data_IF_114488376887
#
_entry.id   IF_114488376887
#
_cell.length_a   1.000
_cell.length_b   1.000
_cell.length_c   1.000
_cell.angle_alpha   90.00
_cell.angle_beta   90.00
_cell.angle_gamma   90.00
#
_symmetry.space_group_name_H-M   'P 1'
#
loop_
_entity.id
_entity.type
_entity.pdbx_description
1 polymer ?
#
# COMPACT_ATOMS: atom_id res chain seq x y z
N UNK A 1 -14.83 9.52 11.46
CA UNK A 1 -15.53 8.03 12.28
C UNK A 1 -14.62 7.11 12.46
N UNK A 2 -14.59 5.58 12.80
CA UNK A 2 -14.20 4.69 12.70
C UNK A 2 -14.50 3.78 11.32
N UNK A 3 -15.55 3.77 11.13
CA UNK A 3 -15.96 3.50 9.82
C UNK A 3 -15.86 3.94 8.81
N UNK A 4 -15.21 5.26 8.35
CA UNK A 4 -14.63 5.95 7.43
C UNK A 4 -13.23 5.31 6.73
N UNK A 5 -12.98 5.01 8.02
CA UNK A 5 -11.36 4.67 8.05
C UNK A 5 -11.42 3.05 7.35
N UNK A 6 -12.33 2.23 8.03
CA UNK A 6 -12.50 0.75 7.50
C UNK A 6 -12.90 1.08 6.24
N UNK A 7 -14.00 1.62 5.33
CA UNK A 7 -14.66 2.17 3.99
C UNK A 7 -13.76 2.31 2.97
N UNK A 8 -12.76 3.37 3.30
CA UNK A 8 -11.67 3.78 2.10
C UNK A 8 -10.73 3.17 1.61
N UNK A 9 -10.62 1.76 2.51
CA UNK A 9 -9.36 0.73 2.18
C UNK A 9 -9.73 -0.16 1.29
N UNK A 10 -11.33 -0.06 1.16
CA UNK A 10 -11.81 -1.43 -0.16
C UNK A 10 -11.38 -0.37 -1.34
N UNK A 11 -12.07 0.54 -1.63
CA UNK A 11 -12.13 1.10 -3.08
C UNK A 11 -10.41 2.24 -3.22
N UNK A 12 -10.13 1.93 -2.17
CA UNK A 12 -8.48 2.12 -2.59
C UNK A 12 -7.51 0.79 -2.91
N UNK A 13 -7.64 -0.08 -2.27
CA UNK A 13 -7.06 -1.28 -2.81
C UNK A 13 -8.03 -1.63 -4.96
N UNK A 14 -8.81 -0.99 -5.02
CA UNK A 14 -9.62 -1.67 -6.31
C UNK A 14 -8.50 -0.78 -6.88
N UNK A 15 -8.71 0.64 -6.82
CA UNK A 15 -8.19 1.70 -7.57
C UNK A 15 -6.45 1.23 -7.85
N UNK A 16 -5.53 1.30 -6.18
CA UNK A 16 -4.34 1.22 -6.78
C UNK A 16 -4.15 -0.13 -7.10
N UNK A 17 -4.87 -1.09 -7.08
CA UNK A 17 -4.38 -2.49 -7.94
C UNK A 17 -4.61 -2.40 -9.49
N UNK A 18 -5.59 -2.00 -10.13
CA UNK A 18 -6.31 -1.69 -11.28
C UNK A 18 -5.14 -0.35 -11.57
N UNK A 19 -4.77 0.36 -11.10
CA UNK A 19 -3.47 1.15 -11.87
C UNK A 19 -2.01 0.48 -12.04
N UNK A 20 -2.18 -0.41 -10.78
CA UNK A 20 -0.29 -1.27 -11.00
C UNK A 20 -0.44 -2.02 -12.57
N UNK A 21 -1.60 -2.27 -12.61
CA UNK A 21 -1.75 -3.29 -13.49
C UNK A 21 -1.74 -2.55 -14.98
N UNK A 22 -2.09 -1.13 -15.07
CA UNK A 22 -2.08 -0.43 -16.57
C UNK A 22 -0.61 -0.01 -16.51
N UNK A 23 0.09 0.24 -14.91
CA UNK A 23 1.81 0.92 -15.29
C UNK A 23 2.43 -0.34 -15.66
N UNK A 24 2.47 -1.59 -15.15
CA UNK A 24 2.79 -2.39 -15.75
C UNK A 24 2.82 -2.94 -17.03
N UNK A 25 1.52 -2.92 -17.08
CA UNK A 25 1.20 -2.71 -18.88
C UNK A 25 1.90 -1.63 -20.15
N UNK A 26 1.73 -0.40 -19.24
CA UNK A 26 2.87 0.79 -20.19
C UNK A 26 4.11 0.33 -20.22
N UNK A 27 4.85 -0.19 -19.05
CA UNK A 27 6.10 -0.15 -18.70
C UNK A 27 6.30 -1.38 -20.02
N UNK A 28 5.84 -2.16 -19.62
CA UNK A 28 6.04 -3.69 -20.62
C UNK A 28 5.75 -3.32 -22.49
N UNK A 29 4.65 -2.72 -23.01
CA UNK A 29 4.47 -1.80 -23.97
C UNK A 29 5.21 -0.87 -24.85
N UNK A 30 6.10 -0.31 -23.40
CA UNK A 30 7.11 0.74 -23.82
C UNK A 30 8.70 -0.10 -24.32
N UNK A 31 8.65 -1.44 -23.76
CA UNK A 31 10.16 -2.32 -24.11
C UNK A 31 11.08 -2.66 -23.21
N UNK A 32 10.64 -1.98 -21.95
CA UNK A 32 10.94 -1.96 -20.32
C UNK A 32 11.02 -3.68 -20.02
N UNK A 33 12.02 -4.08 -19.66
CA UNK A 33 12.16 -5.39 -19.53
C UNK A 33 12.39 -5.27 -17.74
N UNK A 34 11.70 -6.15 -16.84
CA UNK A 34 11.09 -6.10 -15.51
C UNK A 34 11.40 -7.61 -15.06
N UNK A 35 12.06 -7.58 -13.72
CA UNK A 35 12.83 -8.57 -13.51
C UNK A 35 11.57 -9.86 -13.28
N UNK A 36 11.59 -10.75 -13.60
CA UNK A 36 11.01 -12.30 -13.13
C UNK A 36 11.14 -12.39 -12.13
N UNK A 37 10.14 -11.84 -11.19
CA UNK A 37 10.20 -12.26 -9.76
C UNK A 37 9.09 -13.44 -9.92
N UNK A 38 9.82 -14.72 -8.99
CA UNK A 38 8.29 -15.94 -8.92
C UNK A 38 7.75 -14.87 -7.97
N UNK A 39 6.55 -14.56 -7.98
CA UNK A 39 6.16 -14.28 -6.94
C UNK A 39 5.22 -15.73 -5.96
N UNK A 40 5.61 -16.15 -4.63
CA UNK A 40 5.18 -16.92 -4.29
C UNK A 40 4.02 -16.47 -3.64
N UNK A 41 2.87 -17.11 -4.80
CA UNK A 41 1.61 -17.03 -4.46
C UNK A 41 0.91 -17.61 -3.69
N UNK A 42 1.57 -18.10 -2.43
CA UNK A 42 1.06 -18.74 -1.25
C UNK A 42 -0.51 -18.63 -1.29
N UNK A 43 -1.12 -17.28 -1.73
CA UNK A 43 -2.57 -16.89 -1.03
C UNK A 43 -3.19 -17.09 -2.67
N UNK A 44 -2.64 -16.93 -3.62
CA UNK A 44 -3.41 -16.65 -4.82
C UNK A 44 -3.85 -17.90 -5.83
N UNK A 45 -4.21 -18.78 -4.95
CA UNK A 45 -5.07 -19.88 -5.27
C UNK A 45 -6.35 -19.62 -4.91
N UNK A 46 -7.14 -20.02 -5.76
CA UNK A 46 -8.55 -19.95 -6.08
C UNK A 46 -9.20 -20.47 -4.62
N UNK A 47 -8.52 -21.27 -4.20
CA UNK A 47 -8.58 -22.02 -3.22
C UNK A 47 -8.93 -22.09 -1.33
N UNK A 48 -8.63 -20.43 -1.54
CA UNK A 48 -8.16 -19.94 -0.22
C UNK A 48 -9.84 -20.05 0.39
N UNK A 49 -11.07 -20.05 -0.10
CA UNK A 49 -12.30 -20.27 0.67
C UNK A 49 -12.64 -21.63 1.02
N UNK A 50 -11.72 -22.63 0.80
CA UNK A 50 -12.29 -24.29 0.72
C UNK A 50 -11.57 -24.60 1.80
N UNK A 51 -9.97 -24.00 2.11
CA UNK A 51 -9.56 -24.12 3.36
C UNK A 51 -10.30 -24.01 4.61
N UNK A 52 -9.96 -24.92 5.82
CA UNK A 52 -10.92 -24.79 6.89
C UNK A 52 -10.54 -22.99 7.65
N UNK A 53 -11.48 -22.53 8.33
CA UNK A 53 -11.53 -21.26 9.12
C UNK A 53 -10.50 -21.11 9.85
N UNK A 54 -9.78 -22.04 10.34
CA UNK A 54 -8.66 -21.60 11.45
C UNK A 54 -7.33 -21.51 10.40
N UNK A 55 -7.37 -21.80 9.21
CA UNK A 55 -6.46 -21.56 8.25
C UNK A 55 -6.46 -19.77 7.53
N UNK A 56 -7.77 -19.68 7.54
CA UNK A 56 -7.94 -18.40 6.64
C UNK A 56 -7.98 -17.50 7.78
N UNK A 57 -8.12 -17.32 9.17
CA UNK A 57 -8.07 -16.75 10.13
C UNK A 57 -6.80 -16.70 10.82
N UNK A 58 -5.62 -17.50 10.77
CA UNK A 58 -4.20 -17.46 10.15
C UNK A 58 -3.70 -16.83 9.22
N UNK A 59 -4.01 -16.81 8.16
CA UNK A 59 -3.44 -16.11 6.60
C UNK A 59 -3.76 -14.68 7.23
N UNK A 60 -4.93 -13.96 7.49
CA UNK A 60 -5.63 -12.66 7.70
C UNK A 60 -4.79 -12.37 9.20
N UNK A 61 -4.63 -13.04 9.79
CA UNK A 61 -3.65 -12.59 11.35
C UNK A 61 -2.49 -12.29 11.00
N UNK A 62 -1.73 -12.89 10.01
CA UNK A 62 0.00 -12.61 9.43
C UNK A 62 -0.03 -11.62 8.28
N UNK A 63 -1.11 -11.47 7.52
CA UNK A 63 -0.80 -10.82 5.89
C UNK A 63 -1.16 -9.59 6.50
N UNK A 64 -2.88 -9.63 7.04
CA UNK A 64 -3.84 -8.58 6.99
C UNK A 64 -3.14 -7.59 8.59
N UNK A 65 -3.54 -8.26 9.48
CA UNK A 65 -3.82 -7.66 10.67
C UNK A 65 -2.21 -7.01 11.18
N UNK A 66 -1.22 -8.33 11.61
CA UNK A 66 0.27 -7.83 12.07
C UNK A 66 0.81 -6.29 11.23
N UNK A 67 0.73 -7.24 9.98
CA UNK A 67 1.61 -6.00 9.12
C UNK A 67 0.92 -4.63 9.04
N UNK A 68 -0.59 -4.63 9.48
CA UNK A 68 -1.42 -2.62 9.61
C UNK A 68 -1.08 -2.52 10.95
N UNK A 69 -0.48 -3.37 12.06
CA UNK A 69 -0.67 -2.62 13.23
C UNK A 69 0.91 -2.08 13.30
N UNK A 70 2.00 -3.50 13.30
CA UNK A 70 3.45 -3.12 12.93
C UNK A 70 4.26 -2.01 12.17
N UNK A 71 3.99 -2.41 10.54
CA UNK A 71 3.95 -1.36 9.87
C UNK A 71 3.28 -0.05 10.20
N UNK A 72 2.15 0.22 10.49
CA UNK A 72 1.74 1.88 11.06
C UNK A 72 2.45 2.21 12.62
N UNK A 73 2.79 1.79 13.04
CA UNK A 73 3.77 1.75 14.36
C UNK A 73 4.95 2.79 13.75
N UNK A 74 6.02 2.08 13.40
CA UNK A 74 6.68 2.26 12.22
C UNK A 74 6.82 3.22 11.50
N UNK A 75 5.90 3.32 10.52
CA UNK A 75 6.26 4.43 9.23
C UNK A 75 5.41 5.34 9.74
N UNK A 76 4.34 5.15 10.33
CA UNK A 76 3.52 6.33 10.56
C UNK A 76 3.92 6.99 12.17
N UNK A 77 3.81 5.66 13.60
CA UNK A 77 4.39 6.42 14.07
C UNK A 77 5.40 7.12 14.43
N UNK A 78 6.31 6.40 13.69
CA UNK A 78 8.42 7.01 13.94
C UNK A 78 8.95 7.42 12.69
N UNK A 79 8.52 7.44 11.72
CA UNK A 79 9.02 7.96 10.89
C UNK A 79 8.23 9.37 10.01
N UNK A 80 6.79 8.86 9.63
CA UNK A 80 6.63 10.32 9.39
C UNK A 80 6.71 11.52 10.06
N UNK A 81 6.41 11.07 11.94
CA UNK A 81 6.64 11.65 12.91
C UNK A 81 7.38 12.73 13.33
N UNK A 82 9.02 11.82 12.59
CA UNK A 82 10.11 12.14 12.62
C UNK A 82 10.30 13.21 11.15
N UNK A 83 10.16 13.34 9.92
CA UNK A 83 9.74 13.75 9.02
C UNK A 83 9.37 15.07 9.35
N UNK A 84 8.02 15.21 9.94
CA UNK A 84 7.22 15.95 10.12
C UNK A 84 7.14 16.72 11.23
N UNK A 85 7.97 16.52 12.16
CA UNK A 85 8.94 17.73 13.05
C UNK A 85 9.89 18.37 12.14
N UNK A 86 10.87 18.00 11.44
CA UNK A 86 11.32 18.56 10.55
C UNK A 86 11.38 19.45 9.25
N UNK A 87 10.18 18.98 8.74
CA UNK A 87 8.94 19.07 7.20
C UNK A 87 8.17 19.44 6.92
N UNK A 88 8.06 20.05 5.21
CA UNK A 88 7.06 20.27 5.18
C UNK A 88 6.09 18.92 5.20
N UNK A 89 4.78 19.18 4.75
CA UNK A 89 3.75 18.09 5.00
C UNK A 89 4.04 16.94 4.04
N UNK A 90 3.53 17.58 3.06
CA UNK A 90 4.10 17.06 1.47
C UNK A 90 4.98 16.25 1.42
N UNK A 91 6.10 16.86 2.29
CA UNK A 91 7.62 15.93 1.68
C UNK A 91 7.77 14.77 2.25
N UNK A 92 7.03 15.06 4.05
CA UNK A 92 7.02 14.18 5.19
C UNK A 92 6.43 13.00 4.29
N UNK A 93 5.29 13.28 3.62
CA UNK A 93 4.58 12.52 3.44
C UNK A 93 5.05 10.98 2.12
N UNK A 94 5.76 11.83 1.17
CA UNK A 94 6.01 11.78 -0.02
C UNK A 94 7.54 10.66 0.23
N UNK A 95 8.48 11.08 1.50
CA UNK A 95 9.39 10.59 1.53
C UNK A 95 8.95 9.30 2.25
N UNK A 96 8.21 9.32 2.95
CA UNK A 96 7.93 8.18 3.92
C UNK A 96 7.05 7.11 2.94
N UNK A 97 6.36 7.30 1.76
CA UNK A 97 5.50 6.47 1.24
C UNK A 97 6.63 5.49 -0.02
N UNK A 98 7.55 6.73 0.03
CA UNK A 98 8.48 6.52 -0.78
C UNK A 98 9.24 4.92 0.08
N UNK A 99 9.64 5.25 1.04
CA UNK A 99 10.12 4.21 1.88
C UNK A 99 9.84 3.06 2.50
N UNK A 100 8.27 3.00 2.66
CA UNK A 100 7.35 2.25 2.25
C UNK A 100 7.16 1.41 1.30
N UNK A 101 7.21 1.93 0.11
CA UNK A 101 7.46 1.21 -0.82
C UNK A 101 8.07 0.19 -1.02
N UNK A 102 9.46 0.99 -1.20
CA UNK A 102 10.84 0.30 -0.47
C UNK A 102 11.19 -1.02 0.01
N UNK A 103 10.12 -0.70 1.07
CA UNK A 103 9.97 -1.78 2.01
C UNK A 103 9.70 -3.25 1.45
N UNK A 104 8.53 -3.02 0.48
CA UNK A 104 7.84 -4.05 0.30
C UNK A 104 8.83 -4.83 -0.91
N UNK A 105 9.69 -4.29 -1.55
CA UNK A 105 10.88 -5.39 -1.80
C UNK A 105 10.35 -5.64 -3.04
N UNK A 106 9.36 -5.57 -4.09
CA UNK A 106 8.65 -6.15 -5.22
C UNK A 106 8.63 -4.90 -6.00
N UNK A 107 9.49 -4.89 -6.92
CA UNK A 107 9.65 -3.77 -8.13
C UNK A 107 8.35 -3.97 -8.99
N UNK A 108 7.75 -5.38 -9.13
CA UNK A 108 6.53 -5.20 -9.84
C UNK A 108 5.15 -5.12 -9.29
N UNK A 109 5.17 -4.32 -8.02
CA UNK A 109 4.58 -4.24 -7.11
C UNK A 109 4.66 -2.75 -6.16
N UNK A 110 5.58 -1.68 -6.85
CA UNK A 110 5.90 -0.70 -5.73
C UNK A 110 5.00 0.51 -6.03
N UNK A 111 4.12 0.29 -7.26
CA UNK A 111 3.30 1.62 -6.95
C UNK A 111 2.25 1.32 -6.29
N UNK A 112 1.38 0.31 -5.77
CA UNK A 112 0.52 0.68 -4.68
C UNK A 112 1.03 0.65 -3.12
N UNK A 113 2.38 0.01 -2.64
CA UNK A 113 2.85 0.60 -1.57
C UNK A 113 2.44 2.34 -1.38
N UNK A 114 3.72 2.47 -2.42
CA UNK A 114 3.45 4.38 -2.64
C UNK A 114 2.51 4.81 -2.27
N UNK A 115 1.50 4.34 -3.12
CA UNK A 115 -0.04 5.36 -2.90
C UNK A 115 -0.84 5.21 -1.83
N UNK A 116 -0.71 3.59 -1.19
CA UNK A 116 -1.09 3.30 0.26
C UNK A 116 -0.42 4.33 0.82
N UNK A 117 1.24 4.45 0.70
CA UNK A 117 1.69 4.88 1.56
C UNK A 117 1.24 6.55 2.14
N UNK A 118 0.95 7.04 0.71
CA UNK A 118 0.57 8.45 0.81
C UNK A 118 -1.11 8.61 1.22
N UNK A 119 -1.99 7.83 1.16
CA UNK A 119 -3.05 7.86 1.88
C UNK A 119 -3.10 7.61 3.48
N UNK A 120 -2.73 6.84 3.70
CA UNK A 120 -2.54 6.60 4.71
C UNK A 120 -1.32 7.46 5.91
N UNK A 121 -0.62 8.15 5.44
CA UNK A 121 0.20 9.88 5.73
C UNK A 121 -1.00 10.73 5.67
N UNK A 122 -1.91 10.81 4.93
CA UNK A 122 -3.29 11.84 5.04
C UNK A 122 -3.89 11.33 5.81
N UNK A 123 -4.54 10.04 6.04
CA UNK A 123 -5.20 9.90 7.02
C UNK A 123 -4.66 10.31 8.85
N UNK A 124 -3.56 9.92 9.13
CA UNK A 124 -2.69 9.79 10.22
C UNK A 124 -2.95 11.44 10.55
N UNK A 125 -2.45 11.94 9.45
CA UNK A 125 -2.77 13.69 9.59
C UNK A 125 -3.50 14.25 10.01
N UNK A 126 -4.62 13.80 8.84
CA UNK A 126 -6.22 14.17 8.88
C UNK A 126 -7.04 13.74 10.47
N UNK A 127 -6.68 12.66 11.28
CA UNK A 127 -7.07 12.26 12.15
C UNK A 127 -5.88 12.29 13.15
N UNK A 128 -4.73 12.45 13.42
CA UNK A 128 -4.43 12.91 14.69
C UNK A 128 -4.10 11.66 15.62
N UNK A 129 -4.53 10.21 14.73
CA UNK A 129 -4.14 8.97 15.59
C UNK A 129 -3.67 7.91 14.82
N UNK A 130 -3.31 7.05 15.18
CA UNK A 130 -2.66 5.61 14.15
C UNK A 130 -3.56 5.00 14.16
N UNK A 131 -4.55 4.53 15.46
CA UNK A 131 -5.83 3.03 15.03
C UNK A 131 -6.47 3.61 13.28
N UNK A 132 -6.88 5.21 12.93
CA UNK A 132 -7.30 5.25 11.62
C UNK A 132 -6.43 4.80 10.77
N UNK A 133 -5.24 4.78 10.72
CA UNK A 133 -4.61 4.28 9.68
C UNK A 133 -4.14 2.75 9.53
N UNK A 134 -3.96 2.29 10.83
CA UNK A 134 -3.87 1.28 10.91
C UNK A 134 -5.22 -0.01 10.44
N UNK A 135 -6.57 0.55 10.98
CA UNK A 135 -7.71 0.24 10.50
C UNK A 135 -7.74 0.33 8.61
N UNK A 136 -7.16 1.28 8.16
CA UNK A 136 -7.47 1.55 6.55
C UNK A 136 -6.39 0.51 5.82
N UNK A 137 -5.16 0.46 6.60
CA UNK A 137 -4.16 -0.58 5.95
C UNK A 137 -4.76 -1.72 6.38
N UNK A 138 -5.12 -2.51 7.26
CA UNK A 138 -5.78 -3.46 7.45
C UNK A 138 -7.16 -3.95 6.74
N UNK A 139 -7.99 -2.68 6.22
CA UNK A 139 -8.86 -3.00 5.24
C UNK A 139 -8.22 -2.97 4.00
N UNK A 140 -7.12 -2.66 3.28
CA UNK A 140 -6.20 -2.36 2.26
C UNK A 140 -6.04 -3.73 1.79
N UNK A 141 -5.12 -4.14 2.98
CA UNK A 141 -4.47 -6.08 2.97
C UNK A 141 -5.83 -6.78 2.80
N UNK A 142 -6.75 -6.74 3.63
CA UNK A 142 -7.94 -7.66 3.37
C UNK A 142 -8.42 -7.79 2.23
N UNK A 143 -8.96 -6.69 1.84
CA UNK A 143 -9.08 -6.24 0.35
C UNK A 143 -8.83 -6.98 -1.09
N UNK A 144 -7.12 -6.39 -0.92
CA UNK A 144 -6.11 -7.15 -1.78
C UNK A 144 -6.28 -8.55 -1.42
N UNK A 145 -6.62 -9.50 -0.30
CA UNK A 145 -6.39 -10.89 -0.55
C UNK A 145 -8.01 -11.41 -1.05
N UNK A 146 -8.81 -11.11 -0.50
CA UNK A 146 -10.63 -11.12 -0.68
C UNK A 146 -10.70 -11.17 -2.22
N UNK A 147 -10.19 -9.98 -3.11
CA UNK A 147 -10.29 -9.60 -4.17
C UNK A 147 -9.34 -10.46 -5.59
N UNK A 148 -8.48 -10.97 -4.71
CA UNK A 148 -7.37 -11.65 -5.74
C UNK A 148 -8.00 -12.10 -6.83
N UNK A 149 -8.80 -12.98 -6.54
CA UNK A 149 -9.54 -14.01 -7.76
C UNK A 149 -10.39 -13.15 -8.93
N UNK A 150 -10.59 -11.69 -8.83
CA UNK A 150 -11.34 -10.60 -9.67
C UNK A 150 -10.86 -9.89 -10.21
N UNK A 151 -9.71 -9.21 -9.15
CA UNK A 151 -8.22 -8.42 -9.68
C UNK A 151 -7.10 -9.49 -9.20
N UNK A 152 -6.53 -9.87 -10.33
CA UNK A 152 -5.19 -10.72 -9.91
C UNK A 152 -4.26 -8.86 -10.03
N UNK A 153 -3.01 -9.61 -9.45
CA UNK A 153 -1.88 -9.17 -10.16
C UNK A 153 -1.47 -9.41 -11.24
N UNK A 154 -1.76 -8.52 -11.80
CA UNK A 154 -0.95 -9.25 -13.47
C UNK A 154 0.94 -9.09 -13.68
N UNK A 155 1.33 -10.49 -13.69
CA UNK A 155 2.33 -10.66 -13.84
C UNK A 155 3.66 -10.37 -15.52
N UNK A 156 4.34 -10.19 -15.62
CA UNK A 156 5.33 -9.85 -16.84
C UNK A 156 5.30 -10.94 -17.82
N UNK A 157 5.14 -11.98 -17.31
CA UNK A 157 4.48 -13.47 -18.38
C UNK A 157 3.33 -13.69 -18.63
N UNK A 158 2.16 -12.59 -17.97
CA UNK A 158 0.71 -12.75 -18.55
C UNK A 158 0.79 -11.81 -19.44
N UNK A 159 1.53 -10.71 -19.21
CA UNK A 159 1.14 -9.52 -20.04
C UNK A 159 2.36 -9.96 -21.29
N UNK A 160 3.21 -10.50 -21.38
CA UNK A 160 3.85 -10.89 -22.79
C UNK A 160 3.05 -11.87 -23.43
N UNK A 161 2.76 -13.41 -22.92
CA UNK A 161 1.84 -14.14 -23.31
C UNK A 161 0.57 -13.70 -24.30
N UNK A 162 0.14 -11.98 -23.80
CA UNK A 162 -0.82 -11.64 -25.04
C UNK A 162 -2.14 -12.48 -25.02
N UNK A 163 -2.31 -13.01 -24.33
CA UNK A 163 -3.74 -13.91 -24.45
C UNK A 163 -4.84 -12.94 -24.22
N UNK A 164 -5.96 -13.71 -24.74
CA UNK A 164 -7.39 -13.03 -24.79
C UNK A 164 -7.40 -13.20 -23.26
N UNK A 165 -7.24 -13.71 -22.25
CA UNK A 165 -7.37 -13.94 -20.57
C UNK A 165 -7.28 -13.02 -20.15
N UNK A 166 -5.29 -12.77 -20.66
CA UNK A 166 -4.80 -11.54 -19.84
C UNK A 166 -5.24 -10.22 -20.20
N UNK A 167 -5.68 -10.47 -21.67
CA UNK A 167 -6.59 -9.01 -22.26
C UNK A 167 -7.67 -8.43 -21.25
N UNK A 168 -8.52 -9.30 -21.28
CA UNK A 168 -9.56 -9.21 -20.14
C UNK A 168 -9.39 -8.77 -18.88
N UNK A 169 -8.31 -9.29 -18.12
CA UNK A 169 -8.15 -9.57 -16.51
C UNK A 169 -7.73 -7.70 -16.41
N UNK A 170 -6.73 -7.59 -17.65
CA UNK A 170 -6.50 -5.80 -17.95
C UNK A 170 -7.56 -5.21 -17.58
N UNK A 171 -8.62 -5.28 -18.41
CA UNK A 171 -9.55 -4.50 -18.91
C UNK A 171 -10.94 -4.67 -17.49
N UNK A 172 -11.02 -5.76 -17.67
CA UNK A 172 -11.59 -6.05 -15.98
C UNK A 172 -11.06 -5.11 -14.74
N UNK A 173 -9.66 -5.18 -14.29
CA UNK A 173 -9.03 -4.67 -13.69
C UNK A 173 -9.48 -2.88 -13.80
N UNK A 174 -9.06 -2.33 -14.97
CA UNK A 174 -9.39 -1.22 -14.91
C UNK A 174 -10.46 -0.22 -15.07
N UNK A 175 -11.71 -1.24 -15.28
CA UNK A 175 -12.86 -0.67 -15.12
C UNK A 175 -13.34 -0.70 -13.96
N UNK A 176 -12.77 -1.99 -13.18
CA UNK A 176 -13.31 -2.19 -11.44
C UNK A 176 -12.91 -0.71 -11.15
N UNK A 177 -11.57 -0.17 -11.59
CA UNK A 177 -10.45 0.96 -10.74
C UNK A 177 -11.52 1.82 -11.04
N UNK A 178 -11.75 2.27 -12.14
CA UNK A 178 -12.86 3.71 -12.44
C UNK A 178 -14.37 3.71 -11.83
N UNK A 179 -14.78 2.42 -11.66
CA UNK A 179 -15.90 2.21 -10.63
C UNK A 179 -15.31 2.53 -8.67
N UNK A 180 -14.58 2.03 -8.69
CA UNK A 180 -13.76 2.01 -7.07
C UNK A 180 -13.48 3.56 -7.28
N UNK A 181 -13.46 4.37 -8.39
CA UNK A 181 -13.10 5.89 -7.57
C UNK A 181 -14.04 6.73 -7.25
N UNK A 182 -14.76 6.47 -8.43
CA UNK A 182 -16.60 7.04 -8.22
C UNK A 182 -16.74 6.79 -6.53
N UNK A 183 -16.28 5.86 -5.50
CA UNK A 183 -16.47 5.78 -4.01
C UNK A 183 -15.54 6.16 -3.07
N UNK A 184 -13.99 6.12 -3.99
CA UNK A 184 -12.97 6.58 -3.18
C UNK A 184 -12.82 8.20 -2.95
N UNK A 185 -13.07 9.11 -4.37
CA UNK A 185 -13.28 10.20 -4.18
C UNK A 185 -13.71 11.23 -3.41
N UNK A 186 -15.40 10.43 -3.19
CA UNK A 186 -16.09 11.35 -1.65
C UNK A 186 -15.45 10.99 -0.69
N UNK A 187 -14.93 9.64 -0.60
CA UNK A 187 -14.38 9.37 1.08
C UNK A 187 -12.90 10.38 1.37
N UNK A 188 -12.21 10.63 0.26
CA UNK A 188 -10.63 11.62 0.88
C UNK A 188 -11.32 12.66 0.83
N UNK A 189 -12.52 13.20 -0.11
CA UNK A 189 -13.17 14.76 -0.40
C UNK A 189 -13.75 14.76 1.73
N UNK A 190 -13.86 13.69 1.76
CA UNK A 190 -15.24 13.92 3.36
C UNK A 190 -13.75 13.49 4.85
N UNK A 191 -12.86 13.19 4.37
CA UNK A 191 -12.05 12.95 4.86
C UNK A 191 -11.14 14.63 5.46
N UNK A 192 -10.99 14.99 3.89
CA UNK A 192 -9.90 16.04 4.15
C UNK A 192 -10.84 17.36 4.80
N UNK A 193 -12.04 17.29 4.90
CA UNK A 193 -13.48 18.27 5.43
C UNK A 193 -12.93 17.88 6.71
N UNK A 194 -12.66 17.13 7.52
CA UNK A 194 -12.91 16.62 8.76
C UNK A 194 -11.48 18.02 9.43
N UNK A 195 -11.88 18.49 10.82
CA UNK A 195 -11.24 19.17 11.53
C UNK A 195 -9.98 18.71 11.86
N UNK A 196 -8.36 19.10 11.56
CA UNK A 196 -7.53 18.02 11.76
C UNK A 196 -7.11 17.78 13.57
N UNK A 197 -7.44 16.72 14.17
CA UNK A 197 -7.03 16.58 15.17
C UNK A 197 -5.36 16.21 15.31
N UNK A 198 -5.02 17.50 16.07
CA UNK A 198 -3.68 17.17 16.47
C UNK A 198 -2.96 19.15 16.50
N UNK A 199 -1.60 18.81 17.16
CA UNK A 199 -0.34 20.22 17.07
C UNK A 199 -0.02 20.14 15.75
N UNK A 200 -0.51 21.44 15.31
CA UNK A 200 -0.11 22.18 14.08
C UNK A 200 1.58 22.58 14.22
N UNK A 201 2.25 21.71 13.82
CA UNK A 201 4.00 21.33 13.90
C UNK A 201 4.52 23.21 13.19
N UNK A 202 4.88 23.95 13.77
CA UNK A 202 5.40 25.17 13.19
C UNK A 202 6.27 24.90 12.28
N UNK A 203 6.22 25.44 11.07
CA UNK A 203 7.45 25.43 9.82
C UNK A 203 8.50 25.84 10.08
N UNK A 204 9.43 24.85 10.73
CA UNK A 204 10.52 24.80 10.72
C UNK A 204 10.95 23.84 9.18
N UNK A 205 11.77 24.23 8.31
CA UNK A 205 12.25 23.59 6.90
C UNK A 205 13.97 22.91 7.68
N UNK A 206 13.82 21.60 7.44
CA UNK A 206 14.90 20.68 7.86
C UNK A 206 14.94 19.59 6.78
N UNK A 207 16.08 19.68 6.37
CA UNK A 207 16.27 18.74 4.79
C UNK A 207 16.16 17.08 5.58
N UNK A 208 16.77 16.81 6.00
CA UNK A 208 16.56 15.85 6.74
C UNK A 208 16.65 15.72 8.08
N UNK A 209 15.92 14.83 9.03
CA UNK A 209 16.05 14.38 10.30
C UNK A 209 16.98 14.10 10.55
N UNK A 210 18.06 14.72 11.56
CA UNK A 210 19.23 13.97 12.11
C UNK A 210 18.83 12.92 13.31
N UNK A 211 17.71 12.50 13.59
CA UNK A 211 17.67 11.96 14.96
C UNK A 211 18.23 10.48 15.04
N UNK A 212 18.38 9.93 15.85
CA UNK A 212 18.83 8.41 15.88
C UNK A 212 17.76 7.25 15.57
N UNK A 213 17.01 8.24 15.80
CA UNK A 213 15.09 7.39 15.42
C UNK A 213 15.24 6.82 13.76
N UNK A 214 15.80 7.94 13.30
CA UNK A 214 15.72 8.11 11.57
C UNK A 214 16.93 7.00 11.12
N UNK A 215 17.91 7.28 11.67
CA UNK A 215 18.84 6.42 10.90
C UNK A 215 18.82 4.87 11.42
N UNK A 216 18.43 4.66 12.65
CA UNK A 216 17.56 3.18 12.93
C UNK A 216 16.62 2.93 12.28
N UNK A 217 15.64 3.83 11.44
CA UNK A 217 14.68 2.57 10.90
C UNK A 217 15.33 3.13 9.34
N UNK A 218 16.14 4.10 8.55
CA UNK A 218 16.74 3.48 7.32
C UNK A 218 17.70 1.78 7.73
N UNK A 219 18.67 1.65 9.25
CA UNK A 219 19.05 0.72 9.10
C UNK A 219 18.48 -0.33 8.99
N UNK A 220 17.41 -0.49 9.51
CA UNK A 220 15.95 -1.24 9.68
C UNK A 220 15.36 -1.47 8.06
N UNK A 221 15.09 -0.60 7.82
CA UNK A 221 14.48 -0.96 6.14
C UNK A 221 15.69 -1.28 5.21
N UNK A 222 16.72 -1.10 5.39
CA UNK A 222 17.84 -1.40 4.73
C UNK A 222 18.11 -3.38 4.74
N UNK A 223 18.49 -3.22 6.06
CA UNK A 223 18.81 -4.57 6.86
C UNK A 223 17.13 -5.34 6.31
N UNK A 224 15.97 -4.70 6.15
CA UNK A 224 15.01 -5.77 5.73
C UNK A 224 15.00 -6.30 4.34
N UNK A 225 15.28 -5.40 3.53
CA UNK A 225 14.86 -5.40 2.21
C UNK A 225 16.27 -6.87 2.21
N UNK A 226 17.41 -6.27 2.57
CA UNK A 226 18.66 -6.96 2.33
C UNK A 226 18.12 -8.89 2.67
N UNK A 227 17.33 -8.99 3.81
CA UNK A 227 16.81 -9.81 4.11
C UNK A 227 16.12 -10.44 3.09
N UNK A 228 15.32 -9.84 2.78
CA UNK A 228 13.95 -10.00 1.76
C UNK A 228 15.06 -10.59 0.53
N UNK A 229 15.75 -9.68 0.02
CA UNK A 229 16.39 -10.64 -1.40
C UNK A 229 17.33 -11.35 -1.17
N UNK A 230 18.02 -11.98 0.00
CA UNK A 230 19.04 -13.10 0.20
C UNK A 230 18.15 -14.39 0.30
N UNK A 231 17.23 -14.08 0.53
CA UNK A 231 16.48 -15.52 0.59
C UNK A 231 15.57 -16.12 -0.49
N UNK A 232 15.36 -14.99 -1.43
CA UNK A 232 14.64 -15.01 -2.92
C UNK A 232 15.57 -15.66 -4.03
#
# INVERSE_FOLDING_TARGET
SLFLAVTIGIPAAVVFQGLNNLFLYVLIQSGIRLPVIRSSNMIADTDLLSRPWIFIAFIVLITAVIPAVVEELFFRGVLFASLRSGGALVSAAVWQAIAFALFHADPLFLLPPFLTGLLLAFIRHQCGRLWPAMLTHFSLNLSLIALTPLLPRLTQSMLLDQSQHTTSLLYASLIAACIAAVGLIPLIILIANLKPEGKQYKKKFVVFPGDWKFALAIVLLIVTIMLTYSVS
#
